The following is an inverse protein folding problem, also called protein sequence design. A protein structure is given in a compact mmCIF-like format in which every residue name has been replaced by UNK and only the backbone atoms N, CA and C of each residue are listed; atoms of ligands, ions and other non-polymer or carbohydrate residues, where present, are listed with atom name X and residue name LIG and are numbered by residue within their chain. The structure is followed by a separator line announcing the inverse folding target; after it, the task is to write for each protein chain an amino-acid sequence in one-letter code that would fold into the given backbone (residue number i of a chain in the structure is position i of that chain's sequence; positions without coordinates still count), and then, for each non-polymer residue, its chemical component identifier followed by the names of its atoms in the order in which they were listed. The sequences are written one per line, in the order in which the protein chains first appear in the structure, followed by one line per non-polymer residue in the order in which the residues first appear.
data_IF_574114489535
#
_entry.id   IF_574114489535
#
_cell.length_a   1.000
_cell.length_b   1.000
_cell.length_c   1.000
_cell.angle_alpha   90.00
_cell.angle_beta   90.00
_cell.angle_gamma   90.00
#
_symmetry.space_group_name_H-M   'P 1'
#
loop_
_entity.id
_entity.type
_entity.pdbx_description
1 polymer ?
#
# COMPACT_ATOMS: atom_id res chain seq x y z
N UNK A 1 20.74 -3.94 -13.75
CA UNK A 1 21.34 -2.43 -14.12
C UNK A 1 20.67 -1.51 -12.52
N UNK A 2 21.73 -1.37 -11.78
CA UNK A 2 21.67 -0.62 -10.74
C UNK A 2 21.52 1.36 -10.77
N UNK A 3 20.30 1.16 -11.04
CA UNK A 3 19.79 2.97 -10.79
C UNK A 3 19.63 3.14 -9.98
N UNK A 4 20.70 3.87 -9.41
CA UNK A 4 20.66 5.07 -8.36
C UNK A 4 19.37 5.92 -8.40
N UNK A 5 17.95 5.59 -7.61
CA UNK A 5 17.12 6.95 -7.82
C UNK A 5 17.15 7.48 -7.14
N UNK A 6 16.70 8.74 -7.95
CA UNK A 6 17.40 10.32 -7.04
C UNK A 6 15.96 10.32 -6.33
N UNK A 7 16.31 11.45 -4.99
CA UNK A 7 15.59 11.57 -4.00
C UNK A 7 14.12 12.12 -4.57
N UNK A 8 14.23 13.20 -5.65
CA UNK A 8 12.95 13.80 -6.46
C UNK A 8 12.10 12.81 -6.98
N UNK A 9 12.73 11.48 -8.11
CA UNK A 9 12.11 10.60 -8.56
C UNK A 9 11.32 9.71 -7.09
N UNK A 10 11.86 9.33 -6.30
CA UNK A 10 11.30 8.78 -5.25
C UNK A 10 9.93 9.93 -4.64
N UNK A 11 10.37 10.50 -4.36
CA UNK A 11 8.82 11.65 -3.63
C UNK A 11 7.73 11.51 -5.04
N UNK A 12 7.94 11.82 -6.28
CA UNK A 12 7.02 11.00 -7.25
C UNK A 12 6.24 9.55 -7.40
N UNK A 13 7.16 8.91 -7.03
CA UNK A 13 6.44 7.48 -6.87
C UNK A 13 6.11 7.19 -5.32
N UNK A 14 6.11 7.92 -4.48
CA UNK A 14 5.42 7.70 -3.33
C UNK A 14 4.11 7.60 -3.28
N UNK A 15 3.30 8.18 -4.25
CA UNK A 15 1.88 8.49 -4.37
C UNK A 15 1.27 7.29 -4.72
N UNK A 16 1.96 6.85 -5.66
CA UNK A 16 1.45 5.42 -6.41
C UNK A 16 2.26 4.65 -5.64
N UNK A 17 3.02 4.55 -4.75
CA UNK A 17 2.98 3.52 -3.90
C UNK A 17 2.24 3.12 -3.05
N UNK A 18 1.66 4.38 -2.29
CA UNK A 18 0.67 4.42 -1.35
C UNK A 18 -0.65 4.05 -1.87
N UNK A 19 -1.17 4.17 -3.41
CA UNK A 19 -2.20 3.78 -4.31
C UNK A 19 -1.89 2.09 -4.58
N UNK A 20 -0.85 1.18 -4.85
CA UNK A 20 -0.49 0.19 -5.13
C UNK A 20 -0.79 0.25 -6.21
N UNK A 21 -0.18 0.84 -7.01
CA UNK A 21 -0.14 1.27 -8.68
C UNK A 21 0.84 1.15 -9.22
N UNK A 22 1.97 0.75 -8.06
CA UNK A 22 3.49 0.75 -8.90
C UNK A 22 3.76 -0.87 -9.78
N UNK A 23 4.69 -0.94 -10.37
CA UNK A 23 5.58 -2.25 -10.96
C UNK A 23 6.23 -2.76 -9.83
N UNK A 24 6.14 -4.38 -10.35
CA UNK A 24 6.65 -4.70 -8.49
C UNK A 24 8.46 -4.61 -8.91
N UNK A 25 9.07 -3.68 -9.22
CA UNK A 25 10.16 -3.67 -10.04
C UNK A 25 10.63 -1.86 -9.10
N UNK A 26 9.73 -1.09 -9.46
CA UNK A 26 9.77 0.12 -8.81
C UNK A 26 9.17 0.00 -7.42
N UNK A 27 7.74 -0.62 -7.17
CA UNK A 27 8.15 -1.24 -5.43
C UNK A 27 9.24 -1.43 -4.58
N UNK A 28 9.65 -2.59 -5.09
CA UNK A 28 11.25 -2.41 -4.73
C UNK A 28 11.94 -1.36 -4.12
N UNK A 29 12.08 -0.36 -5.59
CA UNK A 29 12.75 0.45 -5.51
C UNK A 29 12.50 1.61 -4.47
N UNK A 30 11.17 1.53 -4.33
CA UNK A 30 10.55 2.69 -2.82
C UNK A 30 10.69 1.94 -1.97
N UNK A 31 10.47 0.69 -1.56
CA UNK A 31 11.01 0.02 -0.18
C UNK A 31 12.50 0.26 0.58
N UNK A 32 12.97 -0.03 -0.46
CA UNK A 32 14.70 0.07 -0.42
C UNK A 32 15.23 1.44 0.13
N UNK A 33 14.59 2.56 -0.51
CA UNK A 33 14.93 3.94 -0.41
C UNK A 33 13.79 4.14 1.09
N UNK A 34 12.72 3.62 1.45
CA UNK A 34 12.21 4.25 3.27
C UNK A 34 12.97 3.49 3.92
N UNK A 35 13.88 2.43 3.28
CA UNK A 35 14.50 2.08 4.60
C UNK A 35 15.76 2.74 4.89
N UNK A 36 16.31 3.53 3.33
CA UNK A 36 17.70 4.53 4.03
C UNK A 36 17.01 5.83 4.47
N UNK A 37 15.69 6.30 3.48
CA UNK A 37 15.61 7.42 4.01
C UNK A 37 14.14 7.53 4.69
N UNK A 38 14.04 7.69 6.36
CA UNK A 38 12.58 7.61 7.31
C UNK A 38 12.05 9.25 7.10
N UNK A 39 12.84 9.71 6.77
CA UNK A 39 11.64 11.18 6.55
C UNK A 39 10.79 10.82 5.95
N UNK A 40 10.86 10.34 4.46
CA UNK A 40 9.71 9.86 3.92
C UNK A 40 8.71 8.73 4.05
N UNK A 41 9.02 8.20 5.16
CA UNK A 41 8.10 6.97 6.00
C UNK A 41 7.31 8.24 6.30
N UNK A 42 7.33 9.38 7.24
CA UNK A 42 6.45 10.36 7.62
C UNK A 42 5.68 10.80 6.13
N UNK A 43 5.85 11.23 4.94
CA UNK A 43 5.20 11.06 4.34
C UNK A 43 4.62 10.38 3.27
N UNK A 44 4.90 9.41 3.26
CA UNK A 44 4.23 8.03 3.13
C UNK A 44 2.57 7.69 3.60
N UNK A 45 3.19 7.82 5.02
CA UNK A 45 1.44 7.81 6.32
C UNK A 45 0.80 9.04 6.05
N UNK A 46 0.90 10.31 6.00
CA UNK A 46 0.40 11.36 5.36
C UNK A 46 -0.49 11.11 3.83
N UNK A 47 0.30 10.34 2.91
CA UNK A 47 -0.58 9.47 1.55
C UNK A 47 -1.19 9.09 2.24
N UNK A 48 -1.16 7.52 2.77
CA UNK A 48 -1.62 6.63 3.21
C UNK A 48 -3.03 7.48 3.88
N UNK A 49 -3.34 7.96 4.65
CA UNK A 49 -4.34 8.69 5.68
C UNK A 49 -4.87 9.56 4.63
N UNK A 50 -4.89 10.18 3.59
CA UNK A 50 -5.50 10.76 2.41
C UNK A 50 -6.44 9.96 1.72
N UNK A 51 -5.48 8.74 1.02
CA UNK A 51 -6.33 7.60 0.17
C UNK A 51 -7.19 6.99 1.26
N UNK A 52 -6.91 7.00 2.44
CA UNK A 52 -7.79 6.01 3.52
C UNK A 52 -9.46 6.98 3.72
N UNK A 53 -9.72 8.27 3.07
CA UNK A 53 -10.43 8.91 2.98
C UNK A 53 -11.42 8.47 1.83
N UNK A 54 -10.52 8.40 0.62
CA UNK A 54 -11.00 7.56 -0.41
C UNK A 54 -12.09 7.42 -0.69
N UNK A 55 -11.43 5.60 0.24
CA UNK A 55 -11.88 4.53 0.88
C UNK A 55 -13.44 4.58 1.38
N UNK A 56 -13.85 6.23 1.99
CA UNK A 56 -15.25 6.74 2.10
C UNK A 56 -16.11 6.90 1.36
N UNK A 57 -15.72 7.56 0.49
CA UNK A 57 -16.31 8.66 -0.90
C UNK A 57 -17.23 7.72 -2.13
N UNK A 58 -16.90 6.04 -1.89
CA UNK A 58 -17.25 5.22 -2.63
C UNK A 58 -18.64 4.46 -1.90
N UNK A 59 -19.48 4.56 -2.91
CA UNK A 59 -20.63 3.83 -2.51
C UNK A 59 -20.78 2.46 -1.96
N UNK A 60 -21.30 1.92 -0.90
CA UNK A 60 -20.99 0.30 -0.58
C UNK A 60 -21.87 -0.56 -1.18
N UNK A 61 -21.01 -1.50 -1.91
CA UNK A 61 -21.52 -2.76 -2.35
C UNK A 61 -21.47 -3.77 -1.60
N UNK A 62 -22.77 -4.63 -1.61
CA UNK A 62 -23.49 -5.18 -1.07
C UNK A 62 -22.53 -6.51 -1.07
N UNK A 63 -21.81 -7.42 -0.35
CA UNK A 63 -20.92 -8.63 0.52
C UNK A 63 -21.78 -9.81 0.06
N UNK A 64 -21.33 -11.25 -0.49
CA UNK A 64 -21.91 -11.92 0.23
C UNK A 64 -22.18 -12.24 1.69
N UNK A 65 -23.59 -13.27 1.59
CA UNK A 65 -23.90 -13.60 2.95
C UNK A 65 -23.31 -13.95 3.99
N UNK A 66 -22.30 -14.69 3.21
CA UNK A 66 -21.25 -15.85 4.11
C UNK A 66 -20.05 -15.44 3.98
N UNK A 67 -19.49 -14.09 3.10
CA UNK A 67 -18.34 -13.86 3.30
C UNK A 67 -17.37 -13.88 4.57
N UNK A 68 -18.16 -12.82 5.69
CA UNK A 68 -17.63 -13.03 6.79
C UNK A 68 -17.05 -14.79 7.66
N UNK A 69 -18.31 -15.53 6.98
CA UNK A 69 -18.09 -16.48 7.68
C UNK A 69 -17.19 -17.73 6.90
N UNK A 70 -16.70 -17.76 5.99
CA UNK A 70 -15.61 -18.08 4.97
C UNK A 70 -14.41 -17.90 5.09
N UNK A 71 -13.89 -16.06 5.68
CA UNK A 71 -13.11 -15.79 5.83
C UNK A 71 -12.77 -16.50 7.47
N UNK A 72 -13.71 -16.50 8.01
CA UNK A 72 -13.47 -17.19 9.51
C UNK A 72 -13.08 -18.49 9.72
N UNK A 73 -13.75 -19.13 9.16
CA UNK A 73 -13.31 -20.71 8.53
C UNK A 73 -11.96 -20.88 7.90
N UNK A 74 -11.31 -20.25 6.98
CA UNK A 74 -10.03 -20.25 6.52
C UNK A 74 -8.96 -19.79 7.33
N UNK A 75 -9.22 -18.54 8.71
CA UNK A 75 -8.41 -17.89 9.30
C UNK A 75 -8.20 -19.23 10.50
N UNK A 76 -9.28 -20.16 11.21
CA UNK A 76 -9.09 -21.04 11.59
C UNK A 76 -8.56 -22.17 11.29
N UNK A 77 -8.74 -22.87 10.51
CA UNK A 77 -7.82 -23.73 9.29
C UNK A 77 -6.27 -23.44 9.26
N UNK A 78 -5.83 -22.04 8.93
CA UNK A 78 -4.25 -21.55 9.21
C UNK A 78 -4.00 -21.26 10.42
N UNK A 79 -4.44 -21.13 11.52
CA UNK A 79 -4.27 -21.05 12.79
C UNK A 79 -3.55 -22.57 13.66
N UNK A 80 -2.04 -22.59 13.96
CA UNK A 80 -1.38 -23.96 14.44
C UNK A 80 -2.31 -24.67 15.63
#
# INVERSE_FOLDING_TARGET
MNTEHTYVEMVELLPLYALGTLEPEEMQAVERYLGAHPELAAQLRELEEGIAYLAHSTPTAPLPADAKARLLARVQSEAP
#
